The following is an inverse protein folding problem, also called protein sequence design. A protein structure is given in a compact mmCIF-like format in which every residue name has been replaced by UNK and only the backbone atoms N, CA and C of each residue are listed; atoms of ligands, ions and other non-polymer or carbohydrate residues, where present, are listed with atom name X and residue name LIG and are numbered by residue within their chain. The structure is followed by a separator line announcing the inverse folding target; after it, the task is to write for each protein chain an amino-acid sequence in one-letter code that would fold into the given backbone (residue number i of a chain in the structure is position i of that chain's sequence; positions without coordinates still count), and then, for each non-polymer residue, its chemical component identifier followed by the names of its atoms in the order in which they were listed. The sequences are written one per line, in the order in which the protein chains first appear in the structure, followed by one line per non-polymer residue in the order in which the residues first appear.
data_IF_031170823690
#
_entry.id   IF_031170823690
#
_cell.length_a   1.000
_cell.length_b   1.000
_cell.length_c   1.000
_cell.angle_alpha   90.00
_cell.angle_beta   90.00
_cell.angle_gamma   90.00
#
_symmetry.space_group_name_H-M   'P 1'
#
loop_
_entity.id
_entity.type
_entity.pdbx_description
1 polymer ?
#
# COMPACT_ATOMS: atom_id res chain seq x y z
N UNK A 1 9.38 -6.68 -31.85
CA UNK A 1 9.24 -5.53 -31.26
C UNK A 1 7.59 -5.07 -30.46
N UNK A 2 7.42 -5.41 -29.14
CA UNK A 2 6.45 -6.20 -28.28
C UNK A 2 6.13 -4.89 -27.90
N UNK A 3 4.86 -4.15 -28.28
CA UNK A 3 4.11 -2.78 -27.89
C UNK A 3 3.89 -3.24 -26.70
N UNK A 4 4.99 -2.71 -25.24
CA UNK A 4 4.50 -2.23 -23.51
C UNK A 4 3.54 -1.51 -23.54
N UNK A 5 3.41 -0.82 -24.91
CA UNK A 5 2.45 0.57 -24.66
C UNK A 5 1.16 0.59 -24.16
N UNK A 6 0.08 -0.59 -23.90
CA UNK A 6 -1.06 -0.68 -23.67
C UNK A 6 -1.27 -1.92 -22.75
N UNK A 7 -2.34 -1.79 -21.85
CA UNK A 7 -2.80 -2.90 -20.42
C UNK A 7 -3.11 -4.00 -21.78
N UNK A 8 -2.89 -4.90 -21.45
CA UNK A 8 -2.82 -6.25 -21.98
C UNK A 8 -4.54 -6.73 -22.35
N UNK A 9 -5.42 -5.68 -20.95
CA UNK A 9 -6.67 -6.00 -20.80
C UNK A 9 -6.95 -4.43 -20.57
N UNK A 10 -8.46 -4.07 -20.64
CA UNK A 10 -8.68 -2.89 -20.11
C UNK A 10 -8.86 -2.88 -18.41
N UNK A 11 -8.26 -1.82 -17.79
CA UNK A 11 -8.27 -1.35 -16.55
C UNK A 11 -9.56 -0.81 -16.28
N UNK A 12 -10.38 -1.98 -15.23
CA UNK A 12 -11.80 -1.64 -14.64
C UNK A 12 -11.76 -1.37 -13.26
N UNK A 13 -11.18 -0.53 -12.92
CA UNK A 13 -11.81 0.32 -11.34
C UNK A 13 -12.23 0.10 -10.61
N UNK A 14 -11.86 -0.90 -9.32
CA UNK A 14 -12.53 -1.29 -8.16
C UNK A 14 -13.89 -0.66 -7.34
N UNK A 15 -13.68 0.50 -7.38
CA UNK A 15 -14.44 1.41 -6.95
C UNK A 15 -15.88 1.40 -7.57
N UNK A 16 -15.53 1.73 -9.15
CA UNK A 16 -16.63 1.49 -9.99
C UNK A 16 -17.53 0.45 -10.39
N UNK A 17 -16.67 -0.67 -10.27
CA UNK A 17 -17.77 -1.72 -9.52
C UNK A 17 -18.17 -1.84 -8.59
N UNK A 18 -17.94 -1.55 -7.16
CA UNK A 18 -18.13 -1.07 -5.92
C UNK A 18 -19.40 -0.98 -6.19
N UNK A 19 -19.57 0.82 -6.69
CA UNK A 19 -20.45 1.81 -6.71
C UNK A 19 -21.71 1.27 -7.83
N UNK A 20 -21.31 0.07 -8.42
CA UNK A 20 -22.03 -0.51 -9.53
C UNK A 20 -23.47 -0.82 -9.01
N UNK A 21 -23.75 -1.44 -7.92
CA UNK A 21 -24.75 -1.87 -7.71
C UNK A 21 -25.03 -3.74 -7.71
N UNK A 22 -23.62 -3.95 -8.68
CA UNK A 22 -23.48 -5.48 -8.81
C UNK A 22 -23.40 -6.53 -7.19
N UNK A 23 -24.22 -7.29 -7.55
CA UNK A 23 -24.60 -8.01 -6.83
C UNK A 23 -23.68 -9.63 -6.48
N UNK A 24 -22.74 -9.72 -7.38
CA UNK A 24 -21.80 -10.90 -7.62
C UNK A 24 -20.46 -10.27 -8.12
N UNK A 25 -19.40 -10.40 -7.03
CA UNK A 25 -18.16 -10.12 -7.50
C UNK A 25 -17.48 -11.24 -9.14
N UNK A 26 -17.30 -10.33 -10.13
CA UNK A 26 -16.42 -11.00 -11.21
C UNK A 26 -15.48 -11.82 -11.08
N UNK A 27 -15.56 -12.83 -11.80
CA UNK A 27 -14.97 -13.87 -11.76
C UNK A 27 -13.52 -13.98 -11.51
N UNK A 28 -13.17 -12.91 -12.48
CA UNK A 28 -11.08 -11.86 -11.93
C UNK A 28 -10.60 -11.84 -10.54
N UNK A 29 -11.74 -11.12 -10.21
CA UNK A 29 -11.69 -11.60 -8.44
C UNK A 29 -11.77 -12.15 -7.37
N UNK A 30 -12.29 -13.51 -7.81
CA UNK A 30 -12.35 -14.60 -7.14
C UNK A 30 -10.94 -15.29 -6.84
N UNK A 31 -10.65 -15.56 -5.94
CA UNK A 31 -9.40 -16.17 -5.49
C UNK A 31 -9.41 -17.74 -5.96
N UNK A 32 -8.37 -18.60 -6.50
CA UNK A 32 -8.43 -19.76 -6.46
C UNK A 32 -8.71 -20.68 -5.04
N UNK A 33 -10.03 -21.97 -4.62
CA UNK A 33 -10.22 -22.43 -3.62
C UNK A 33 -8.83 -22.70 -2.75
N UNK A 34 -7.73 -22.83 -3.32
CA UNK A 34 -6.40 -22.86 -2.47
C UNK A 34 -5.93 -21.78 -2.30
N UNK A 35 -6.45 -20.55 -2.18
CA UNK A 35 -5.64 -19.54 -2.24
C UNK A 35 -6.94 -18.88 -0.76
N UNK A 36 -7.99 -19.26 -0.75
CA UNK A 36 -9.42 -18.82 0.13
C UNK A 36 -9.07 -18.85 1.46
N UNK A 37 -9.11 -18.01 2.65
CA UNK A 37 -9.14 -18.57 3.68
C UNK A 37 -9.93 -19.88 4.20
N UNK A 38 -8.91 -20.53 4.67
CA UNK A 38 -9.88 -22.32 5.57
C UNK A 38 -10.37 -21.58 6.37
N UNK A 39 -11.43 -21.96 6.82
CA UNK A 39 -12.20 -21.94 8.58
C UNK A 39 -11.60 -22.47 9.20
N UNK A 40 -10.60 -23.20 9.18
CA UNK A 40 -9.51 -24.10 10.11
C UNK A 40 -8.68 -23.65 10.94
N UNK A 41 -9.13 -21.90 10.68
CA UNK A 41 -7.66 -21.15 11.65
C UNK A 41 -7.37 -21.44 13.18
N UNK A 42 -6.84 -23.08 13.55
CA UNK A 42 -6.32 -23.06 14.98
C UNK A 42 -5.60 -22.64 15.52
N UNK A 43 -5.31 -22.13 16.73
CA UNK A 43 -5.31 -21.33 17.51
C UNK A 43 -4.23 -19.68 17.35
N UNK A 44 -5.10 -18.49 17.62
CA UNK A 44 -4.69 -17.51 17.60
C UNK A 44 -3.46 -17.47 18.17
N UNK A 45 -2.15 -17.83 17.55
CA UNK A 45 -1.07 -17.06 18.10
C UNK A 45 -0.68 -15.34 17.95
N UNK A 46 -0.76 -14.82 18.77
CA UNK A 46 -0.77 -13.42 18.73
C UNK A 46 0.16 -12.90 17.56
N UNK A 47 -0.19 -11.90 17.35
CA UNK A 47 0.94 -11.32 16.43
C UNK A 47 1.85 -10.85 17.42
N UNK A 48 3.44 -10.74 17.27
CA UNK A 48 4.41 -10.07 17.99
C UNK A 48 3.89 -8.42 17.95
N UNK A 49 3.93 -8.16 19.39
CA UNK A 49 3.85 -6.65 19.50
C UNK A 49 5.26 -5.94 20.60
N UNK A 50 5.66 -4.99 19.48
CA UNK A 50 6.93 -4.72 19.84
C UNK A 50 6.96 -3.31 20.16
N UNK A 51 7.78 -2.81 21.61
CA UNK A 51 7.65 -1.56 21.64
C UNK A 51 9.29 -0.63 21.40
N UNK A 52 9.13 0.04 20.23
CA UNK A 52 10.04 0.46 19.91
C UNK A 52 10.79 1.76 20.93
N UNK A 53 10.13 2.18 22.61
CA UNK A 53 10.43 2.89 23.47
C UNK A 53 11.51 2.26 24.07
N UNK A 54 11.52 1.16 24.43
CA UNK A 54 12.08 0.79 25.41
C UNK A 54 13.82 0.06 24.63
N UNK A 55 14.49 0.42 25.84
CA UNK A 55 16.07 -0.41 25.89
C UNK A 55 15.42 -1.84 25.97
N UNK A 56 16.45 -2.46 24.52
CA UNK A 56 16.18 -4.22 24.38
C UNK A 56 15.12 -4.52 22.87
N UNK A 57 14.56 -3.09 22.63
CA UNK A 57 13.55 -3.63 21.28
C UNK A 57 14.80 -4.15 20.14
N UNK A 58 15.80 -4.25 19.76
CA UNK A 58 16.23 -4.93 18.88
C UNK A 58 16.24 -5.96 19.47
N UNK A 59 16.17 -6.77 20.68
CA UNK A 59 16.32 -8.61 20.91
C UNK A 59 15.02 -9.05 20.66
N UNK A 60 13.73 -7.81 20.84
CA UNK A 60 12.43 -8.24 20.26
C UNK A 60 12.18 -8.41 18.82
N UNK A 61 12.83 -6.99 18.53
CA UNK A 61 12.45 -6.94 16.61
C UNK A 61 13.31 -8.32 16.50
N UNK A 62 14.36 -8.38 16.69
CA UNK A 62 15.51 -9.65 15.45
C UNK A 62 14.54 -11.00 15.75
N UNK A 63 13.83 -11.18 17.34
CA UNK A 63 13.17 -12.57 17.30
C UNK A 63 12.07 -13.02 16.60
N UNK A 64 11.22 -11.52 16.55
CA UNK A 64 9.67 -11.37 15.84
C UNK A 64 10.17 -11.94 14.41
N UNK A 65 11.16 -11.04 13.47
CA UNK A 65 11.89 -11.12 12.65
C UNK A 65 12.15 -12.77 12.04
N UNK A 66 12.93 -13.29 12.86
CA UNK A 66 13.32 -15.01 12.80
C UNK A 66 11.42 -15.75 12.67
N UNK A 67 10.94 -15.36 13.46
CA UNK A 67 10.77 -16.49 14.06
C UNK A 67 8.92 -16.18 13.56
N UNK A 68 8.14 -15.01 12.98
CA UNK A 68 7.66 -14.96 12.34
C UNK A 68 7.40 -14.10 11.07
N UNK A 69 8.49 -13.29 10.88
CA UNK A 69 8.85 -12.94 9.86
C UNK A 69 7.68 -11.18 9.40
N UNK A 70 7.03 -10.91 10.20
CA UNK A 70 6.15 -9.91 10.88
C UNK A 70 5.94 -9.53 12.48
N UNK A 71 5.78 -8.45 12.37
CA UNK A 71 5.28 -7.58 13.69
C UNK A 71 4.57 -6.43 13.62
N UNK A 72 3.88 -6.21 14.84
CA UNK A 72 3.63 -4.81 14.93
C UNK A 72 3.85 -3.58 15.82
N UNK A 73 4.28 -2.44 15.01
CA UNK A 73 5.05 -1.86 16.31
C UNK A 73 4.23 -1.04 16.96
N UNK A 74 4.73 -0.63 18.10
CA UNK A 74 4.07 0.50 19.11
C UNK A 74 5.11 1.60 19.83
N UNK A 75 4.59 2.71 19.96
CA UNK A 75 5.67 3.57 20.86
C UNK A 75 6.79 4.09 19.68
N UNK A 76 6.08 3.88 18.12
CA UNK A 76 7.23 4.20 17.15
C UNK A 76 7.94 5.59 17.24
N UNK A 77 7.67 6.69 17.67
CA UNK A 77 7.57 7.84 17.74
C UNK A 77 7.26 8.76 16.47
N UNK A 78 6.04 8.21 15.87
CA UNK A 78 5.00 8.87 14.94
C UNK A 78 4.24 9.18 15.66
N UNK A 79 3.87 10.57 15.44
CA UNK A 79 2.71 11.03 15.98
C UNK A 79 1.28 10.75 15.68
N UNK A 80 0.59 10.45 16.38
CA UNK A 80 -0.63 9.81 15.91
C UNK A 80 -1.83 10.71 15.48
N UNK A 81 -1.93 12.45 15.82
CA UNK A 81 -2.16 13.15 14.61
C UNK A 81 -1.40 13.06 13.15
N UNK A 82 -0.28 12.77 13.27
CA UNK A 82 -0.01 12.54 11.60
C UNK A 82 -0.33 11.47 11.20
N UNK A 83 -0.80 10.44 11.87
CA UNK A 83 -1.48 9.10 10.73
C UNK A 83 -2.78 9.56 10.54
N UNK A 84 -3.45 10.31 11.59
CA UNK A 84 -5.17 10.35 11.20
C UNK A 84 -5.20 11.05 10.43
N UNK A 85 -4.21 12.45 10.41
CA UNK A 85 -3.88 13.38 8.72
C UNK A 85 -3.43 12.98 7.64
N UNK A 86 -2.66 11.81 7.63
CA UNK A 86 -1.65 10.86 6.67
C UNK A 86 -3.39 10.03 5.77
N UNK A 87 -3.90 9.16 6.85
CA UNK A 87 -5.15 9.15 6.15
C UNK A 87 -6.58 9.71 5.77
N UNK A 88 -6.77 10.90 6.44
CA UNK A 88 -7.53 11.80 6.00
C UNK A 88 -7.27 12.03 4.58
N UNK A 89 -6.16 12.79 4.37
CA UNK A 89 -5.67 13.31 3.29
C UNK A 89 -6.26 11.98 1.95
N UNK A 90 -5.10 10.87 1.96
CA UNK A 90 -5.38 10.05 1.07
C UNK A 90 -6.45 9.68 0.73
N UNK A 91 -7.46 9.23 2.40
CA UNK A 91 -8.99 8.85 1.91
C UNK A 91 -10.09 10.65 0.95
N UNK A 92 -9.55 11.66 1.33
CA UNK A 92 -9.92 12.34 0.49
C UNK A 92 -9.70 12.74 -0.81
N UNK A 93 -8.60 12.00 -1.12
CA UNK A 93 -8.02 11.76 -2.49
C UNK A 93 -8.80 10.25 -3.02
N UNK A 94 -9.15 9.48 -2.68
CA UNK A 94 -10.17 8.56 -3.16
C UNK A 94 -11.35 9.08 -3.26
N UNK A 95 -11.94 9.53 -2.53
CA UNK A 95 -13.18 10.41 -2.78
C UNK A 95 -13.33 11.45 -3.60
N UNK A 96 -12.25 11.93 -4.78
CA UNK A 96 -12.64 12.74 -5.68
C UNK A 96 -13.32 11.85 -6.49
N UNK A 97 -13.34 13.12 -8.19
CA UNK A 97 -14.08 12.40 -8.92
C UNK A 97 -13.36 11.39 -9.59
N UNK A 98 -13.88 10.31 -10.37
CA UNK A 98 -12.92 9.37 -11.12
C UNK A 98 -11.63 9.99 -12.31
N UNK A 99 -12.46 11.09 -13.07
CA UNK A 99 -11.72 11.90 -13.98
C UNK A 99 -10.53 12.16 -13.42
N UNK A 100 -10.85 12.56 -12.07
CA UNK A 100 -9.25 13.31 -10.98
C UNK A 100 -8.12 12.46 -10.87
N UNK A 101 -8.76 11.37 -10.35
CA UNK A 101 -7.94 10.26 -10.25
C UNK A 101 -7.26 9.73 -11.45
N UNK A 102 -7.83 9.59 -12.51
CA UNK A 102 -7.36 8.84 -13.47
C UNK A 102 -6.04 9.60 -14.20
N UNK A 103 -6.34 11.15 -14.28
CA UNK A 103 -5.20 12.01 -13.99
C UNK A 103 -3.45 11.14 -13.84
N UNK A 104 -3.78 10.68 -12.91
CA UNK A 104 -2.56 9.77 -12.18
C UNK A 104 -2.00 8.69 -12.36
N UNK A 105 -3.25 7.77 -13.43
CA UNK A 105 -3.24 6.70 -13.71
C UNK A 105 -1.90 5.94 -13.79
N UNK A 106 -1.32 4.65 -13.54
CA UNK A 106 -0.31 4.07 -13.90
C UNK A 106 -0.47 3.65 -15.31
N UNK A 107 0.53 2.89 -15.60
CA UNK A 107 0.67 2.24 -16.94
C UNK A 107 1.41 1.03 -16.87
N UNK A 108 1.36 -0.06 -18.03
CA UNK A 108 2.05 -0.78 -17.96
C UNK A 108 3.83 -0.61 -18.14
N UNK A 109 4.48 0.84 -18.39
CA UNK A 109 5.42 0.95 -18.31
C UNK A 109 5.93 2.05 -16.93
N UNK A 110 5.26 2.09 -15.94
CA UNK A 110 5.43 2.61 -14.72
C UNK A 110 4.08 2.31 -13.78
N UNK A 111 4.45 1.87 -12.91
CA UNK A 111 3.42 1.54 -11.63
C UNK A 111 3.52 2.76 -10.97
N UNK A 112 4.14 3.51 -10.98
CA UNK A 112 3.51 4.78 -10.16
C UNK A 112 2.24 5.23 -10.46
N UNK A 113 1.52 5.87 -9.59
CA UNK A 113 0.12 6.63 -9.61
C UNK A 113 -0.85 5.06 -9.12
N UNK A 114 -1.77 5.67 -9.87
CA UNK A 114 -3.22 5.36 -9.48
C UNK A 114 -3.36 4.11 -9.64
N UNK A 115 -3.94 2.77 -9.57
CA UNK A 115 -3.69 2.00 -10.16
C UNK A 115 -5.32 1.14 -9.53
N UNK A 116 -4.99 0.13 -10.34
CA UNK A 116 -6.36 -1.07 -10.16
C UNK A 116 -6.05 -2.28 -10.08
N UNK A 117 -4.85 -2.43 -10.54
CA UNK A 117 -4.00 -4.04 -11.37
C UNK A 117 -3.07 -4.27 -11.13
N UNK A 118 -1.95 -5.20 -10.44
CA UNK A 118 -0.91 -5.64 -10.19
C UNK A 118 -0.44 -6.51 -11.84
N UNK A 119 1.01 -5.94 -12.12
CA UNK A 119 1.43 -6.91 -13.11
C UNK A 119 0.37 -7.04 -14.79
N UNK A 120 1.36 -7.19 -15.70
CA UNK A 120 1.23 -7.17 -16.83
C UNK A 120 0.51 -8.51 -18.27
N UNK A 121 -0.03 -9.69 -17.03
CA UNK A 121 -0.21 -10.93 -17.42
C UNK A 121 -1.96 -10.77 -17.84
N UNK A 122 -1.93 -11.36 -19.11
CA UNK A 122 -3.21 -11.51 -19.08
C UNK A 122 -4.16 -12.35 -18.63
N UNK A 123 -5.14 -11.88 -18.31
CA UNK A 123 -5.98 -13.59 -17.59
C UNK A 123 -5.60 -13.58 -15.73
N UNK A 124 -4.71 -12.67 -16.01
CA UNK A 124 -4.34 -12.83 -13.78
C UNK A 124 -5.57 -12.57 -13.16
N UNK A 125 -5.45 -13.73 -12.41
CA UNK A 125 -6.36 -13.23 -10.89
C UNK A 125 -6.37 -11.60 -10.34
N UNK A 126 -7.37 -10.87 -10.12
CA UNK A 126 -6.95 -9.19 -9.95
C UNK A 126 -7.20 -9.23 -8.39
N UNK A 127 -6.54 -8.38 -7.32
CA UNK A 127 -7.20 -7.73 -6.33
C UNK A 127 -8.18 -6.62 -5.61
N UNK A 128 -9.44 -6.98 -5.11
CA UNK A 128 -9.96 -5.89 -5.14
C UNK A 128 -9.83 -5.27 -4.19
N UNK A 129 -9.31 -3.83 -5.12
CA UNK A 129 -9.05 -2.78 -4.57
C UNK A 129 -7.98 -2.34 -5.65
N UNK A 130 -8.22 -0.51 -5.35
CA UNK A 130 -7.90 0.41 -6.00
C UNK A 130 -6.46 1.16 -5.34
N UNK A 131 -5.17 1.61 -6.05
CA UNK A 131 -4.39 1.69 -4.70
C UNK A 131 -3.47 3.15 -5.70
N UNK A 132 -2.76 3.70 -5.12
CA UNK A 132 -1.60 4.43 -5.11
C UNK A 132 -0.44 4.20 -4.97
N UNK A 133 0.77 3.95 -5.61
CA UNK A 133 2.01 3.99 -6.06
C UNK A 133 2.65 4.81 -5.95
N UNK A 134 3.76 5.82 -5.15
CA UNK A 134 4.69 6.55 -4.66
C UNK A 134 6.31 6.61 -4.74
N UNK A 135 7.06 6.48 -5.04
CA UNK A 135 8.39 6.83 -4.53
C UNK A 135 8.50 8.20 -4.35
N UNK A 136 8.61 7.60 -2.75
CA UNK A 136 8.82 8.78 -1.61
C UNK A 136 10.16 9.47 -1.82
N UNK A 137 11.56 8.22 -1.74
CA UNK A 137 12.90 7.99 -1.78
C UNK A 137 13.58 6.89 -2.88
N UNK A 138 14.71 6.79 -2.78
CA UNK A 138 15.56 8.65 -3.03
C UNK A 138 14.69 9.43 -3.81
N UNK A 139 15.16 10.73 -3.57
CA UNK A 139 14.09 11.73 -4.06
C UNK A 139 14.96 12.34 -5.24
N UNK A 140 15.98 11.32 -6.05
CA UNK A 140 15.72 11.07 -7.97
C UNK A 140 14.96 9.72 -8.48
N UNK A 141 14.00 9.17 -7.62
CA UNK A 141 13.05 8.69 -8.45
C UNK A 141 11.73 9.20 -8.15
N UNK A 142 11.64 10.59 -7.27
CA UNK A 142 10.19 10.78 -6.84
C UNK A 142 9.69 11.73 -8.58
N UNK A 143 8.50 10.92 -9.02
CA UNK A 143 8.08 11.38 -10.07
C UNK A 143 6.99 12.74 -10.14
N UNK A 144 7.67 13.90 -9.91
CA UNK A 144 6.58 15.21 -9.56
C UNK A 144 5.32 15.07 -10.33
N UNK A 145 5.29 14.80 -11.70
CA UNK A 145 4.08 14.15 -12.51
C UNK A 145 3.10 13.34 -11.93
N UNK A 146 3.73 12.34 -11.27
CA UNK A 146 2.79 11.01 -10.59
C UNK A 146 2.37 11.79 -8.92
N UNK A 147 2.33 13.23 -8.39
CA UNK A 147 2.40 13.46 -7.25
C UNK A 147 0.79 14.10 -7.46
N UNK A 148 -0.27 13.50 -6.57
CA UNK A 148 -1.35 14.33 -6.87
C UNK A 148 -1.53 15.92 -6.63
N UNK A 149 -1.67 17.12 -6.89
CA UNK A 149 -1.92 18.14 -6.76
C UNK A 149 -3.39 18.16 -5.51
N UNK A 150 -4.09 17.64 -5.98
CA UNK A 150 -5.66 17.26 -5.33
C UNK A 150 -5.48 16.17 -4.00
N UNK A 151 -6.30 16.53 -2.68
CA UNK A 151 -6.13 17.76 -2.02
C UNK A 151 -5.13 18.15 -1.99
N UNK A 152 -4.68 19.84 -1.55
CA UNK A 152 -3.56 20.29 -1.79
C UNK A 152 -2.90 20.33 0.00
N UNK A 153 -3.58 19.50 0.60
CA UNK A 153 -2.87 18.74 2.00
C UNK A 153 -1.54 17.38 1.51
N UNK A 154 -1.81 17.04 0.42
CA UNK A 154 -1.23 15.29 -0.26
C UNK A 154 0.26 16.16 -0.43
N UNK A 155 0.52 17.08 -0.66
CA UNK A 155 1.94 17.32 -1.01
C UNK A 155 2.67 16.93 0.38
N UNK A 156 4.41 15.90 -0.45
CA UNK A 156 4.84 15.62 0.49
C UNK A 156 5.80 16.05 1.70
N UNK A 157 5.73 17.09 1.73
CA UNK A 157 6.27 18.28 2.79
C UNK A 157 5.47 17.79 3.78
N UNK A 158 4.13 17.69 3.75
CA UNK A 158 2.65 18.07 4.68
C UNK A 158 2.35 16.63 5.15
N UNK A 159 3.18 15.03 4.71
CA UNK A 159 2.99 13.73 4.89
C UNK A 159 3.74 13.68 5.40
N UNK A 160 5.35 13.84 5.70
CA UNK A 160 6.36 13.89 6.05
C UNK A 160 6.71 12.41 6.01
N UNK A 161 7.41 11.89 5.04
CA UNK A 161 7.98 10.44 4.59
C UNK A 161 9.18 10.29 5.82
N UNK A 162 9.74 11.16 5.74
CA UNK A 162 11.13 11.03 6.36
C UNK A 162 10.87 10.61 8.08
N UNK A 163 9.38 10.57 8.72
CA UNK A 163 9.28 10.12 10.30
C UNK A 163 9.22 8.94 9.97
N UNK A 164 8.46 8.26 8.74
CA UNK A 164 8.80 7.14 8.42
C UNK A 164 9.98 5.99 8.31
N UNK A 165 10.46 6.83 7.53
CA UNK A 165 11.45 6.33 6.47
C UNK A 165 12.80 6.64 8.21
N UNK A 166 12.98 7.25 9.16
CA UNK A 166 13.79 7.38 10.00
C UNK A 166 13.14 6.19 11.18
N UNK A 167 11.85 5.80 11.32
CA UNK A 167 11.32 4.83 12.15
C UNK A 167 12.15 3.55 11.43
N UNK A 168 11.74 3.41 10.25
CA UNK A 168 12.49 1.88 8.98
C UNK A 168 13.85 2.23 9.25
N UNK A 169 14.66 2.92 9.62
CA UNK A 169 16.28 2.87 9.62
C UNK A 169 16.44 2.31 10.75
N UNK A 170 15.49 3.06 12.00
CA UNK A 170 15.96 2.09 13.59
C UNK A 170 15.69 0.66 13.72
N UNK A 171 14.87 0.22 12.93
CA UNK A 171 14.20 -1.28 12.70
C UNK A 171 15.05 -1.83 12.14
N UNK A 172 16.07 -0.95 11.07
CA UNK A 172 17.28 -1.97 10.51
C UNK A 172 17.93 -1.89 10.56
N UNK A 173 18.66 -0.97 11.94
CA UNK A 173 19.65 -1.18 12.21
C UNK A 173 19.79 -1.60 13.66
N UNK A 174 18.45 -2.13 14.20
CA UNK A 174 17.97 -2.89 15.20
C UNK A 174 17.96 -4.32 14.97
N UNK A 175 17.73 -4.33 13.66
CA UNK A 175 17.48 -5.98 13.63
C UNK A 175 19.29 -6.95 12.79
N UNK A 176 19.78 -5.68 12.21
CA UNK A 176 21.31 -6.45 11.73
C UNK A 176 22.58 -6.59 12.43
N UNK A 177 22.02 -6.42 13.75
CA UNK A 177 23.25 -6.44 14.77
C UNK A 177 22.91 -8.11 15.56
#
# INVERSE_FOLDING_TARGET
MDSLSDWPEPVVRVQILSESGATEIPPRYVKPPEDRPSAAVSACNDIPVVDLSIGGAAAALSGACREWGFFQAVNHGVSPELMCRSREVWRSFFHLPMEEKQLYANSPKTYEGYGSRLGVQKGAILDWGDYYFLHLFPLCLKSHQKWPSLPPSLRPAKLTGERWRNTASKSRNSAGG
#
